data_IF_684838208188
#
_entry.id   IF_684838208188
#
_cell.length_a   1.000
_cell.length_b   1.000
_cell.length_c   1.000
_cell.angle_alpha   90.00
_cell.angle_beta   90.00
_cell.angle_gamma   90.00
#
_symmetry.space_group_name_H-M   'P 1'
#
loop_
_entity.id
_entity.type
_entity.pdbx_description
1 polymer ?
#
# COMPACT_ATOMS: atom_id res chain seq x y z
N UNK A 1 16.09 10.23 28.83
CA UNK A 1 14.75 10.41 27.87
C UNK A 1 14.34 9.02 27.52
N UNK A 2 13.31 8.94 27.50
CA UNK A 2 12.64 7.42 27.41
C UNK A 2 12.68 6.95 25.65
N UNK A 3 13.62 7.06 24.83
CA UNK A 3 13.60 7.65 23.27
C UNK A 3 13.45 6.06 22.79
N UNK A 4 13.94 4.85 23.59
CA UNK A 4 14.10 3.69 22.83
C UNK A 4 12.37 2.92 23.02
N UNK A 5 11.61 3.42 23.84
CA UNK A 5 10.24 2.94 24.36
C UNK A 5 8.94 3.73 22.90
N UNK A 6 9.44 5.13 22.46
CA UNK A 6 8.89 5.95 21.66
C UNK A 6 9.52 5.33 20.02
N UNK A 7 10.39 4.53 19.71
CA UNK A 7 10.86 4.01 18.85
C UNK A 7 9.94 2.32 18.64
N UNK A 8 9.93 1.36 19.60
CA UNK A 8 9.20 0.36 19.55
C UNK A 8 7.56 0.99 19.53
N UNK A 9 7.32 1.85 20.43
CA UNK A 9 5.59 2.34 20.01
C UNK A 9 5.62 2.66 18.42
N UNK A 10 6.12 3.52 18.12
CA UNK A 10 5.88 3.69 16.60
C UNK A 10 6.37 2.86 15.34
N UNK A 11 7.23 1.87 15.62
CA UNK A 11 7.39 0.68 14.91
C UNK A 11 6.21 -0.66 14.84
N UNK A 12 5.50 -0.49 16.23
CA UNK A 12 4.50 -1.20 16.39
C UNK A 12 3.18 -0.21 15.83
N UNK A 13 3.05 0.57 15.73
CA UNK A 13 1.72 1.60 14.71
C UNK A 13 2.36 1.40 13.63
N UNK A 14 3.60 1.74 12.99
CA UNK A 14 3.69 1.51 11.34
C UNK A 14 3.29 0.04 11.29
N UNK A 15 3.45 -1.06 11.70
CA UNK A 15 3.48 -2.59 11.56
C UNK A 15 1.52 -2.56 11.47
N UNK A 16 1.03 -2.07 12.32
CA UNK A 16 -0.27 -2.34 12.52
C UNK A 16 -0.77 -1.38 11.33
N UNK A 17 -0.52 -0.67 11.27
CA UNK A 17 -1.10 0.96 10.12
C UNK A 17 -1.22 0.29 8.73
N UNK A 18 0.15 -0.60 8.36
CA UNK A 18 0.10 -1.56 7.10
C UNK A 18 -0.42 -2.99 7.11
N UNK A 19 -0.83 -3.45 8.29
CA UNK A 19 -1.73 -4.31 8.17
C UNK A 19 -3.31 -3.72 7.66
N UNK A 20 -3.56 -2.74 8.21
CA UNK A 20 -5.23 -2.26 8.17
C UNK A 20 -5.61 -1.73 7.03
N UNK A 21 -6.40 -2.32 6.33
CA UNK A 21 -6.93 -0.92 5.08
C UNK A 21 -8.53 -0.79 5.29
N UNK A 22 -8.19 0.80 5.05
CA UNK A 22 -9.62 1.91 5.47
C UNK A 22 -10.40 1.56 4.53
N UNK A 23 -11.40 1.99 4.60
CA UNK A 23 -12.84 1.36 4.13
C UNK A 23 -13.28 2.55 3.14
N UNK A 24 -12.00 2.96 2.55
CA UNK A 24 -12.35 4.05 1.73
C UNK A 24 -12.50 4.22 0.21
N UNK A 25 -13.20 4.54 -0.65
CA UNK A 25 -13.41 4.18 -1.94
C UNK A 25 -13.55 5.44 -2.84
N UNK A 26 -12.64 5.04 -4.32
CA UNK A 26 -12.79 6.12 -5.00
C UNK A 26 -13.42 6.09 -6.51
N UNK A 27 -14.24 6.45 -7.39
CA UNK A 27 -14.12 6.54 -8.73
C UNK A 27 -14.02 7.40 -9.54
N UNK A 28 -13.25 6.55 -10.72
CA UNK A 28 -12.35 7.49 -11.50
C UNK A 28 -12.91 7.08 -13.25
N UNK A 29 -13.36 8.27 -14.19
CA UNK A 29 -13.54 7.79 -15.40
C UNK A 29 -12.25 7.93 -16.24
N UNK A 30 -12.16 6.80 -17.01
CA UNK A 30 -11.03 7.17 -17.95
C UNK A 30 -11.24 7.03 -19.38
N UNK A 31 -11.58 8.45 -19.95
CA UNK A 31 -12.00 8.77 -21.25
C UNK A 31 -10.60 9.08 -21.99
N UNK A 32 -11.15 8.15 -23.49
CA UNK A 32 -9.62 8.56 -24.26
C UNK A 32 -8.54 7.45 -23.81
N UNK A 33 -7.75 7.36 -25.05
CA UNK A 33 -6.43 6.71 -25.75
C UNK A 33 -5.46 6.91 -24.59
N UNK A 34 -5.67 6.75 -23.65
CA UNK A 34 -3.57 6.93 -22.40
C UNK A 34 -4.08 5.66 -21.78
N UNK A 35 -3.10 5.53 -21.10
CA UNK A 35 -1.97 5.08 -20.56
C UNK A 35 -2.38 5.29 -18.97
N UNK A 36 -3.59 4.32 -18.25
CA UNK A 36 -3.37 4.52 -16.51
C UNK A 36 -3.41 3.30 -15.88
N UNK A 37 -2.08 3.86 -14.92
CA UNK A 37 -1.57 3.09 -13.94
C UNK A 37 -2.99 2.94 -12.24
N UNK A 38 -3.17 1.87 -12.29
CA UNK A 38 -4.33 1.49 -11.09
C UNK A 38 -2.83 1.68 -9.81
N UNK A 39 -3.54 3.29 -9.01
CA UNK A 39 -2.68 3.55 -7.86
C UNK A 39 -2.62 1.77 -6.92
N UNK A 40 -0.94 1.46 -6.43
CA UNK A 40 -0.68 0.38 -4.96
C UNK A 40 -1.12 0.37 -4.41
N UNK A 41 -1.77 1.84 -3.51
CA UNK A 41 -2.27 1.91 -2.40
C UNK A 41 -3.70 1.49 -1.96
N UNK A 42 -4.18 1.53 -3.20
CA UNK A 42 -5.78 0.68 -3.10
C UNK A 42 -5.64 -1.09 -2.82
N UNK A 43 -6.45 -1.59 -2.23
CA UNK A 43 -6.34 -3.38 -2.19
C UNK A 43 -6.60 -3.70 -3.32
N UNK A 44 -7.91 -3.30 -4.25
CA UNK A 44 -8.75 -3.67 -5.26
C UNK A 44 -9.11 -2.98 -6.12
N UNK A 45 -9.20 -2.96 -7.66
CA UNK A 45 -9.80 -1.92 -8.75
C UNK A 45 -10.77 -2.86 -9.38
N UNK A 46 -12.14 -2.23 -9.48
CA UNK A 46 -13.06 -2.68 -10.13
C UNK A 46 -12.90 -1.74 -11.48
N UNK A 47 -12.51 -2.31 -12.77
CA UNK A 47 -12.51 -1.68 -14.27
C UNK A 47 -13.58 -1.90 -14.67
N UNK A 48 -14.89 -1.45 -15.02
CA UNK A 48 -15.60 -1.41 -15.99
C UNK A 48 -15.49 -0.58 -17.35
N UNK A 49 -15.80 -1.40 -18.43
CA UNK A 49 -15.38 -0.79 -20.10
C UNK A 49 -16.96 -0.58 -20.23
N UNK A 50 -17.43 0.92 -20.75
CA UNK A 50 -18.84 1.22 -21.10
C UNK A 50 -18.67 0.97 -22.53
N UNK A 51 -17.49 1.58 -23.16
CA UNK A 51 -17.19 1.70 -24.53
C UNK A 51 -16.23 1.70 -24.80
N UNK A 52 -15.64 0.72 -25.92
CA UNK A 52 -14.41 0.35 -26.53
C UNK A 52 -13.61 -0.62 -26.15
N UNK A 53 -12.29 -0.69 -25.92
CA UNK A 53 -11.30 -1.92 -25.59
C UNK A 53 -10.43 -1.70 -24.80
N UNK A 54 -10.23 -1.97 -23.58
CA UNK A 54 -9.05 -1.65 -22.83
C UNK A 54 -8.04 -3.43 -22.77
N UNK A 55 -6.93 -3.20 -23.26
CA UNK A 55 -5.64 -4.20 -22.63
C UNK A 55 -5.66 -3.50 -21.70
N UNK A 56 -5.46 -4.77 -20.24
CA UNK A 56 -4.92 -4.63 -18.91
C UNK A 56 -3.86 -5.59 -18.54
N UNK A 57 -2.91 -5.25 -18.36
CA UNK A 57 -1.81 -5.49 -18.07
C UNK A 57 -1.42 -5.42 -16.47
N UNK A 58 -1.01 -6.80 -16.04
CA UNK A 58 -0.96 -7.50 -15.20
C UNK A 58 0.56 -7.30 -14.57
N UNK A 59 1.17 -7.04 -13.31
CA UNK A 59 2.32 -6.89 -12.63
C UNK A 59 3.90 -7.97 -13.47
N UNK A 60 2.73 -9.44 -13.40
CA UNK A 60 3.36 -10.20 -13.69
C UNK A 60 3.78 -10.89 -15.43
N UNK A 61 3.09 -9.51 -16.26
CA UNK A 61 3.33 -9.41 -17.61
C UNK A 61 2.09 -10.38 -18.48
N UNK A 62 1.39 -10.85 -17.47
CA UNK A 62 -0.25 -11.53 -18.24
C UNK A 62 -1.00 -10.13 -18.48
N UNK A 63 -1.70 -10.60 -19.65
CA UNK A 63 -2.97 -9.38 -20.08
C UNK A 63 -3.85 -9.48 -20.56
N UNK A 64 -4.85 -9.09 -19.80
CA UNK A 64 -6.32 -9.38 -21.06
C UNK A 64 -6.79 -8.20 -21.25
N UNK A 65 -7.74 -8.57 -22.70
CA UNK A 65 -8.71 -7.42 -23.31
C UNK A 65 -9.66 -7.59 -22.83
N UNK A 66 -10.30 -6.11 -22.17
CA UNK A 66 -11.87 -6.23 -21.93
C UNK A 66 -12.47 -5.32 -22.87
N UNK A 67 -13.31 -6.02 -23.58
CA UNK A 67 -14.35 -5.67 -24.53
C UNK A 67 -15.23 -5.33 -24.28
N UNK A 68 -15.96 -4.47 -23.65
CA UNK A 68 -17.14 -4.46 -22.90
C UNK A 68 -17.25 -5.04 -21.56
N UNK A 69 -17.81 -4.44 -20.47
CA UNK A 69 -18.04 -5.17 -19.39
C UNK A 69 -17.03 -4.64 -18.39
N UNK A 70 -17.42 -6.23 -17.08
CA UNK A 70 -16.25 -5.62 -15.89
C UNK A 70 -15.59 -6.58 -15.08
N UNK A 71 -14.16 -6.44 -14.69
CA UNK A 71 -13.24 -7.08 -14.01
C UNK A 71 -13.05 -6.26 -12.93
N UNK A 72 -12.49 -7.50 -11.99
CA UNK A 72 -11.83 -6.94 -10.45
C UNK A 72 -10.42 -7.55 -10.42
N UNK A 73 -9.41 -6.44 -10.59
CA UNK A 73 -8.14 -6.60 -10.93
C UNK A 73 -7.17 -6.02 -9.53
N UNK A 74 -6.28 -6.67 -9.45
CA UNK A 74 -5.12 -6.02 -8.61
C UNK A 74 -5.33 -5.30 -8.72
N UNK A 75 -4.31 -4.15 -7.84
CA UNK A 75 -3.91 -2.36 -7.97
C UNK A 75 -2.26 -3.11 -8.91
N UNK A 76 -1.65 -1.81 -9.35
CA UNK A 76 -0.38 -1.57 -9.65
C UNK A 76 -0.20 -2.09 -11.21
N UNK A 77 -1.74 -2.79 -11.58
CA UNK A 77 -1.83 -3.03 -13.23
C UNK A 77 -2.51 -1.79 -13.85
N UNK A 78 -1.88 -1.91 -14.98
CA UNK A 78 -1.70 -1.05 -16.18
C UNK A 78 -2.91 -1.08 -17.48
N UNK A 79 -4.15 -0.32 -17.47
CA UNK A 79 -4.95 0.08 -18.71
C UNK A 79 -4.22 0.70 -19.89
N UNK A 80 -4.41 -0.12 -20.98
CA UNK A 80 -4.04 0.76 -22.06
C UNK A 80 -5.43 0.40 -23.19
N UNK A 81 -6.14 1.70 -23.56
CA UNK A 81 -7.27 1.67 -24.24
C UNK A 81 -7.96 2.60 -24.96
N UNK A 82 -8.84 2.22 -26.11
CA UNK A 82 -9.74 3.40 -26.30
C UNK A 82 -11.06 3.41 -26.34
N UNK A 83 -11.68 4.19 -25.63
CA UNK A 83 -13.03 4.27 -25.33
C UNK A 83 -13.54 5.02 -24.04
N UNK A 84 -14.20 4.42 -23.04
CA UNK A 84 -14.90 4.82 -22.12
C UNK A 84 -14.61 3.92 -20.65
N UNK A 85 -13.98 3.71 -19.77
CA UNK A 85 -14.10 3.35 -18.59
C UNK A 85 -14.45 3.60 -17.11
N UNK A 86 -15.11 3.10 -16.18
CA UNK A 86 -15.06 3.45 -14.99
C UNK A 86 -14.98 2.69 -14.05
N UNK A 87 -13.69 3.11 -13.42
CA UNK A 87 -12.58 2.52 -12.27
C UNK A 87 -13.16 2.63 -10.96
N UNK A 88 -13.37 1.80 -10.27
CA UNK A 88 -13.71 1.86 -8.84
C UNK A 88 -12.73 1.28 -7.98
N UNK A 89 -12.20 2.09 -7.02
CA UNK A 89 -10.73 1.72 -6.17
C UNK A 89 -11.67 1.41 -5.08
N UNK A 90 -11.26 0.43 -4.55
CA UNK A 90 -12.00 -0.13 -3.19
C UNK A 90 -10.68 -0.09 -2.15
N UNK A 91 -10.94 0.37 -0.87
CA UNK A 91 -9.43 -0.44 0.52
C UNK A 91 -8.49 0.51 0.08
N UNK A 92 -8.09 1.34 0.85
CA UNK A 92 -6.89 2.12 0.72
C UNK A 92 -5.83 1.83 1.79
N UNK A 93 -4.94 1.61 1.41
CA UNK A 93 -3.39 1.46 2.16
C UNK A 93 -2.66 2.98 2.68
N UNK A 94 -2.22 2.87 3.70
CA UNK A 94 -1.09 3.90 4.26
C UNK A 94 0.31 3.16 3.54
N UNK A 95 0.39 2.42 4.67
CA UNK A 95 1.42 1.32 3.57
C UNK A 95 1.08 0.27 2.69
N UNK A 96 1.66 -0.03 1.59
CA UNK A 96 1.32 -0.43 0.27
C UNK A 96 2.36 -1.70 0.11
N UNK A 97 3.51 -1.22 0.37
CA UNK A 97 4.72 -2.09 0.05
C UNK A 97 5.30 -3.14 1.05
N UNK A 98 5.73 -4.33 1.12
CA UNK A 98 6.09 -4.82 2.42
C UNK A 98 7.36 -3.83 3.15
N UNK A 99 8.17 -3.11 2.76
CA UNK A 99 8.97 -1.92 2.96
C UNK A 99 8.57 -1.73 4.26
N UNK A 100 7.25 -1.52 4.43
CA UNK A 100 6.68 -0.53 6.09
C UNK A 100 6.92 -1.91 6.86
N UNK A 101 7.30 -3.57 6.79
CA UNK A 101 7.77 -4.47 8.11
C UNK A 101 8.92 -3.98 8.24
N UNK A 102 9.81 -3.88 7.05
CA UNK A 102 11.51 -3.71 7.45
C UNK A 102 11.79 -2.55 8.50
N UNK A 103 10.86 -0.91 8.07
CA UNK A 103 11.16 -0.12 9.04
C UNK A 103 10.59 -0.37 10.46
N UNK A 104 9.42 -1.10 10.20
CA UNK A 104 8.42 -1.53 11.42
C UNK A 104 9.69 -2.25 12.46
N UNK A 105 10.30 -3.31 12.00
CA UNK A 105 10.75 -4.41 12.83
C UNK A 105 12.04 -3.80 13.22
N UNK A 106 13.12 -2.55 12.26
CA UNK A 106 14.10 -1.87 12.80
C UNK A 106 13.93 -0.80 13.64
N UNK A 107 12.62 -0.06 13.93
CA UNK A 107 12.56 0.78 15.05
C UNK A 107 12.70 0.16 15.90
N UNK A 108 11.65 -1.06 16.00
CA UNK A 108 11.80 -1.86 17.52
C UNK A 108 13.06 -1.93 17.70
N UNK A 109 13.96 -2.88 17.15
CA UNK A 109 15.62 -3.49 17.36
C UNK A 109 16.16 -2.45 18.06
N UNK A 110 16.17 -1.08 17.03
CA UNK A 110 16.57 0.10 17.69
C UNK A 110 16.44 0.51 18.94
N UNK A 111 15.16 0.69 19.32
CA UNK A 111 14.23 1.12 20.37
C UNK A 111 14.97 0.14 21.93
N UNK A 112 14.52 -0.82 21.01
CA UNK A 112 15.00 -1.92 22.46
C UNK A 112 16.40 -1.84 22.81
N UNK A 113 17.36 -1.75 21.63
CA UNK A 113 18.61 -1.87 22.32
C UNK A 113 19.20 -0.35 23.02
N UNK A 114 18.34 0.65 22.55
CA UNK A 114 18.46 1.92 23.20
C UNK A 114 18.12 2.10 24.81
N UNK A 115 16.77 1.18 24.92
CA UNK A 115 16.67 1.05 26.48
C UNK A 115 17.48 -0.13 27.21
N UNK A 116 18.06 -1.21 26.48
CA UNK A 116 19.05 -2.35 27.15
C UNK A 116 20.19 -1.33 27.65
N UNK A 117 20.87 0.11 26.50
CA UNK A 117 21.93 0.28 27.28
C UNK A 117 21.84 1.63 27.70
N UNK A 118 19.81 2.20 28.65
CA UNK A 118 19.96 3.00 29.21
C UNK A 118 20.14 2.81 30.63
N UNK A 119 19.13 1.27 30.62
CA UNK A 119 19.20 0.70 31.90
C UNK A 119 20.92 -0.27 32.46
N UNK A 120 21.43 0.06 31.61
CA UNK A 120 22.98 -0.37 31.79
C UNK A 120 23.85 0.79 32.72
N UNK A 121 23.46 2.01 32.14
CA UNK A 121 23.98 3.83 32.70
C UNK A 121 23.39 3.49 33.60
N UNK A 122 22.05 3.63 33.92
CA UNK A 122 21.49 3.87 35.34
C UNK A 122 22.03 2.56 36.22
N UNK A 123 21.94 2.13 35.97
CA UNK A 123 22.95 0.95 37.01
C UNK A 123 24.07 1.32 37.73
N UNK A 124 25.05 1.84 36.54
CA UNK A 124 26.79 1.97 36.58
C UNK A 124 26.65 3.48 37.88
N UNK A 125 25.33 3.98 37.49
CA UNK A 125 25.79 5.44 38.39
C UNK A 125 24.83 5.46 39.73
N UNK A 126 24.70 4.39 40.21
CA UNK A 126 23.98 3.87 41.16
C UNK A 126 24.62 3.48 42.42
N UNK A 127 26.06 3.25 42.19
CA UNK A 127 26.79 2.69 42.76
C UNK A 127 28.30 3.23 43.00
#
# INVERSE_FOLDING_TARGET
MRVGIYLISLGIFILVLGEITFPLNTTLNVNNSSMYIIPPWYEKAKVSVNSGSFLIVYHNYTYILLVKGSITIKPASILYGVGNASILLEGYKIFYNQSYIAVGIFLIIVGVGLEIIRFKRKKDHQF
#
